data_IF_916396118318
#
_entry.id   IF_916396118318
#
_cell.length_a   1.000
_cell.length_b   1.000
_cell.length_c   1.000
_cell.angle_alpha   90.00
_cell.angle_beta   90.00
_cell.angle_gamma   90.00
#
_symmetry.space_group_name_H-M   'P 1'
#
loop_
_entity.id
_entity.type
_entity.pdbx_description
1 polymer ?
#
# COMPACT_ATOMS: atom_id res chain seq x y z
N UNK A 1 -3.17 -13.43 7.70
CA UNK A 1 -4.13 -14.50 8.17
C UNK A 1 -4.78 -14.38 6.25
N UNK A 2 -5.06 -15.49 5.70
CA UNK A 2 -5.46 -15.69 4.38
C UNK A 2 -6.69 -16.02 4.47
N UNK A 3 -7.52 -15.17 4.50
CA UNK A 3 -9.35 -15.27 4.17
C UNK A 3 -9.54 -15.91 3.26
N UNK A 4 -10.59 -16.94 3.16
CA UNK A 4 -10.80 -17.19 2.04
C UNK A 4 -12.65 -16.11 2.03
N UNK A 5 -13.69 -16.14 1.30
CA UNK A 5 -14.73 -15.37 0.60
C UNK A 5 -15.36 -14.53 2.09
N UNK A 6 -15.52 -13.94 2.92
CA UNK A 6 -15.71 -13.03 3.33
C UNK A 6 -16.25 -11.69 2.66
N UNK A 7 -17.38 -11.62 2.46
CA UNK A 7 -18.19 -10.58 1.26
C UNK A 7 -17.36 -9.02 2.02
N UNK A 8 -16.86 -9.09 3.32
CA UNK A 8 -16.43 -7.67 3.18
C UNK A 8 -14.96 -7.21 2.42
N UNK A 9 -14.08 -8.45 2.13
CA UNK A 9 -13.31 -8.30 0.51
C UNK A 9 -13.70 -8.21 -0.84
N UNK A 10 -15.09 -9.32 -0.65
CA UNK A 10 -15.66 -9.37 -2.08
C UNK A 10 -16.38 -7.54 -2.25
N UNK A 11 -16.70 -6.59 -1.46
CA UNK A 11 -17.18 -5.36 -1.53
C UNK A 11 -16.36 -4.50 -1.93
N UNK A 12 -15.32 -4.48 -1.23
CA UNK A 12 -13.96 -3.63 -1.73
C UNK A 12 -13.13 -3.82 -2.93
N UNK A 13 -13.04 -5.55 -3.35
CA UNK A 13 -12.23 -6.19 -4.29
C UNK A 13 -13.26 -5.65 -5.67
N UNK A 14 -14.64 -5.39 -5.28
CA UNK A 14 -16.20 -4.66 -6.23
C UNK A 14 -15.26 -3.65 -6.93
N UNK A 15 -14.45 -3.01 -6.11
CA UNK A 15 -13.99 -1.62 -6.66
C UNK A 15 -12.48 -1.01 -7.05
N UNK A 16 -11.67 -2.20 -6.02
CA UNK A 16 -9.80 -2.29 -6.58
C UNK A 16 -10.37 -2.93 -8.05
N UNK A 17 -11.18 -4.13 -8.62
CA UNK A 17 -11.09 -4.65 -10.16
C UNK A 17 -11.87 -3.29 -10.96
N UNK A 18 -12.11 -2.09 -10.95
CA UNK A 18 -11.81 -1.04 -12.37
C UNK A 18 -10.33 -0.95 -12.51
N UNK A 19 -9.57 -1.46 -11.62
CA UNK A 19 -7.96 -1.69 -12.26
C UNK A 19 -7.90 -2.99 -12.87
N UNK A 20 -7.74 -3.30 -13.99
CA UNK A 20 -7.94 -4.88 -14.58
C UNK A 20 -6.59 -5.55 -14.43
N UNK A 21 -5.36 -4.53 -13.98
CA UNK A 21 -4.33 -5.06 -13.72
C UNK A 21 -4.32 -5.85 -12.03
N UNK A 22 -5.12 -5.58 -11.13
CA UNK A 22 -5.23 -5.96 -10.25
C UNK A 22 -5.50 -7.30 -9.80
N UNK A 23 -5.24 -8.57 -9.72
CA UNK A 23 -5.84 -9.86 -9.83
C UNK A 23 -5.45 -10.95 -7.87
N UNK A 24 -4.70 -9.77 -7.40
CA UNK A 24 -5.19 -10.10 -5.85
C UNK A 24 -4.94 -9.04 -4.89
N UNK A 25 -5.87 -9.12 -3.77
CA UNK A 25 -6.06 -8.24 -2.91
C UNK A 25 -5.64 -8.40 -1.19
N UNK A 26 -4.96 -7.67 -0.31
CA UNK A 26 -4.87 -8.20 1.07
C UNK A 26 -5.06 -7.17 1.61
N UNK A 27 -5.62 -7.73 2.94
CA UNK A 27 -6.12 -6.60 4.12
C UNK A 27 -6.03 -7.24 4.89
N UNK A 28 -5.22 -6.64 6.15
CA UNK A 28 -4.62 -7.19 7.55
C UNK A 28 -4.88 -6.06 8.41
N UNK A 29 -4.74 -6.23 9.88
CA UNK A 29 -4.28 -4.98 10.58
C UNK A 29 -2.96 -5.62 11.32
N UNK A 30 -1.76 -5.46 10.30
CA UNK A 30 -0.37 -6.03 10.54
C UNK A 30 0.38 -4.39 11.70
N UNK A 31 0.75 -4.68 12.84
CA UNK A 31 1.23 -3.56 13.53
C UNK A 31 1.11 -2.36 13.57
N UNK A 32 2.75 -2.02 12.68
CA UNK A 32 3.29 -1.20 12.49
C UNK A 32 2.68 -0.44 10.99
N UNK A 33 1.96 -1.15 9.79
CA UNK A 33 1.02 -0.45 9.27
C UNK A 33 0.06 0.25 9.38
N UNK A 34 -0.99 -0.56 10.96
CA UNK A 34 -2.02 0.03 10.94
C UNK A 34 -1.72 0.82 12.08
N UNK A 35 0.04 0.79 12.60
CA UNK A 35 0.19 2.17 13.40
C UNK A 35 0.26 3.61 12.68
N UNK A 36 0.60 3.32 11.64
CA UNK A 36 0.57 4.32 10.54
C UNK A 36 -0.72 4.85 10.02
N UNK A 37 -1.62 3.94 9.82
CA UNK A 37 -2.96 4.20 9.19
C UNK A 37 -3.59 4.97 10.60
N UNK A 38 -3.59 4.21 11.55
CA UNK A 38 -4.04 5.50 13.38
C UNK A 38 -3.31 6.96 13.26
N UNK A 39 -2.02 6.63 12.69
CA UNK A 39 -1.57 8.14 13.01
C UNK A 39 -2.21 8.92 11.74
N UNK A 40 -2.78 8.57 10.93
CA UNK A 40 -3.04 9.42 9.55
C UNK A 40 -1.92 9.71 8.57
N UNK A 41 -1.23 8.91 8.92
CA UNK A 41 0.16 9.74 7.48
C UNK A 41 0.72 8.68 6.77
N UNK A 42 1.23 8.98 5.50
CA UNK A 42 1.43 8.37 4.68
C UNK A 42 2.87 7.28 5.23
N UNK A 43 3.19 6.13 4.48
CA UNK A 43 4.63 5.19 4.96
C UNK A 43 5.48 5.77 4.03
N UNK A 44 6.60 6.41 4.98
CA UNK A 44 7.50 7.13 4.05
C UNK A 44 8.67 6.56 3.33
N UNK A 45 9.10 6.58 1.76
CA UNK A 45 9.93 5.75 1.27
C UNK A 45 11.67 6.65 2.21
N UNK A 46 12.24 5.57 2.44
CA UNK A 46 13.42 5.87 3.69
C UNK A 46 14.19 5.06 2.72
N UNK A 47 14.06 3.77 2.01
CA UNK A 47 15.23 3.20 1.93
C UNK A 47 15.10 2.18 0.37
N UNK A 48 15.73 2.13 0.34
CA UNK A 48 15.74 0.86 -1.12
C UNK A 48 15.13 -0.45 -1.01
N UNK A 49 14.47 -1.03 0.66
CA UNK A 49 13.98 -2.25 0.32
C UNK A 49 12.33 -2.01 0.11
N UNK A 50 12.00 -0.80 0.54
CA UNK A 50 10.67 0.20 0.21
C UNK A 50 10.79 0.46 -1.71
N UNK A 51 11.62 1.27 -2.56
CA UNK A 51 11.86 1.61 -3.30
C UNK A 51 11.72 0.31 -4.36
N UNK A 52 11.93 -0.72 -3.97
CA UNK A 52 11.88 -2.16 -5.04
C UNK A 52 10.53 -2.55 -5.13
N UNK A 53 9.43 -2.30 -4.34
CA UNK A 53 8.24 -2.87 -4.37
C UNK A 53 6.98 -1.53 -4.26
N UNK A 54 7.30 -0.40 -3.77
CA UNK A 54 6.38 0.92 -3.60
C UNK A 54 7.24 2.38 -3.92
N UNK A 55 6.73 3.14 -5.38
CA UNK A 55 7.43 3.64 -6.42
C UNK A 55 6.71 5.48 -5.11
N UNK A 56 7.81 5.49 -4.26
CA UNK A 56 7.56 7.17 -4.05
C UNK A 56 6.57 6.39 -2.17
N UNK A 57 6.14 7.21 -0.95
CA UNK A 57 5.18 7.00 -0.09
C UNK A 57 4.14 5.94 -0.51
N UNK A 58 3.68 5.41 0.56
CA UNK A 58 2.67 4.42 0.87
C UNK A 58 1.82 5.29 0.81
N UNK A 59 0.52 5.82 0.61
CA UNK A 59 -0.35 6.71 0.61
C UNK A 59 -1.22 6.20 1.82
N UNK A 60 -1.75 7.09 2.32
CA UNK A 60 -2.83 7.18 3.57
C UNK A 60 -4.24 8.03 2.71
N UNK A 61 -5.21 7.21 3.25
CA UNK A 61 -6.44 7.93 2.96
C UNK A 61 -6.97 9.20 3.38
N UNK A 62 -7.87 10.01 3.23
CA UNK A 62 -8.71 11.16 4.10
C UNK A 62 -9.50 9.99 5.33
N UNK A 63 -10.11 10.73 5.92
CA UNK A 63 -10.94 10.02 6.48
C UNK A 63 -12.29 9.84 5.74
N UNK A 64 -13.02 8.91 6.66
CA UNK A 64 -14.52 8.74 5.82
C UNK A 64 -14.98 9.90 6.35
N UNK A 65 -16.35 10.58 5.45
CA UNK A 65 -17.30 11.56 6.17
C UNK A 65 -18.18 10.70 7.38
N UNK A 66 -18.72 10.96 8.30
CA UNK A 66 -19.80 10.19 9.06
C UNK A 66 -21.22 9.71 7.98
N UNK A 67 -21.35 10.06 6.67
CA UNK A 67 -22.28 9.67 6.08
C UNK A 67 -21.79 8.33 5.14
N UNK A 68 -20.58 8.45 4.70
CA UNK A 68 -19.58 7.33 4.66
C UNK A 68 -19.76 6.47 5.11
N UNK A 69 -19.29 6.38 6.02
CA UNK A 69 -19.38 5.58 7.14
C UNK A 69 -20.97 4.89 7.58
N UNK A 70 -21.86 5.66 7.83
CA UNK A 70 -23.20 5.11 8.44
C UNK A 70 -23.99 4.65 7.27
N UNK A 71 -23.01 5.15 5.83
CA UNK A 71 -23.82 4.00 4.60
C UNK A 71 -23.17 2.88 4.12
N UNK A 72 -22.91 2.59 2.99
CA UNK A 72 -22.29 1.54 2.39
C UNK A 72 -20.25 1.59 3.01
N UNK A 73 -20.56 0.73 4.18
CA UNK A 73 -18.89 1.53 4.36
C UNK A 73 -17.94 0.73 3.40
N UNK A 74 -17.77 -0.66 3.45
CA UNK A 74 -16.81 -1.54 2.52
C UNK A 74 -16.40 -0.42 1.31
N UNK A 75 -17.85 -0.57 0.86
CA UNK A 75 -18.01 0.29 -0.70
C UNK A 75 -17.09 1.53 -0.52
N UNK A 76 -17.30 2.67 0.45
CA UNK A 76 -16.81 4.14 0.40
C UNK A 76 -15.52 3.79 0.94
N UNK A 77 -14.90 3.02 1.76
CA UNK A 77 -13.50 2.32 2.18
C UNK A 77 -13.01 2.46 0.45
N UNK A 78 -13.10 1.31 -0.33
CA UNK A 78 -13.02 1.21 -1.61
C UNK A 78 -12.54 2.11 -2.38
N UNK A 79 -13.88 3.10 -2.25
CA UNK A 79 -13.35 4.46 -2.85
C UNK A 79 -12.89 5.26 -2.39
N UNK A 80 -12.47 5.56 -1.68
CA UNK A 80 -11.13 6.77 -0.45
C UNK A 80 -10.08 5.58 -0.88
N UNK A 81 -9.96 4.77 -0.79
CA UNK A 81 -8.65 4.20 -1.98
C UNK A 81 -8.25 4.63 -3.18
N UNK A 82 -9.19 4.30 -3.89
CA UNK A 82 -9.35 4.79 -5.82
C UNK A 82 -8.80 6.46 -5.55
N UNK A 83 -9.78 7.17 -4.85
CA UNK A 83 -9.71 8.52 -4.72
C UNK A 83 -8.02 8.97 -4.34
N UNK A 84 -7.55 8.21 -3.00
CA UNK A 84 -6.58 8.36 -2.78
C UNK A 84 -5.12 8.10 -3.54
N UNK A 85 -5.68 7.11 -4.50
CA UNK A 85 -4.41 6.67 -5.29
C UNK A 85 -4.53 7.48 -6.97
N UNK A 86 -5.55 8.63 -7.44
CA UNK A 86 -5.79 9.07 -8.37
C UNK A 86 -5.41 9.02 -9.52
N UNK A 87 -4.48 9.47 -10.22
CA UNK A 87 -4.16 8.96 -11.80
C UNK A 87 -3.05 8.19 -11.50
N UNK A 88 -2.17 7.80 -10.79
CA UNK A 88 -0.94 7.13 -10.12
C UNK A 88 -1.40 5.55 -10.72
N UNK A 89 -0.09 4.66 -11.16
CA UNK A 89 -0.35 3.33 -11.46
C UNK A 89 -0.38 2.38 -10.35
N UNK A 90 -1.36 1.83 -10.26
CA UNK A 90 -1.52 0.84 -9.19
C UNK A 90 -1.01 0.24 -9.13
N UNK A 91 0.17 -0.75 -9.94
CA UNK A 91 1.04 -1.49 -9.59
C UNK A 91 2.25 -0.92 -9.26
N UNK A 92 2.44 0.67 -9.79
CA UNK A 92 3.68 1.04 -9.15
C UNK A 92 4.00 1.31 -7.28
N UNK A 93 2.46 1.44 -7.09
CA UNK A 93 2.37 1.28 -5.09
C UNK A 93 1.26 0.68 -5.42
N UNK A 94 1.91 -0.83 -5.17
CA UNK A 94 1.14 -1.70 -4.63
C UNK A 94 0.09 -1.37 -3.22
N UNK A 95 0.04 -1.16 -2.65
CA UNK A 95 -0.88 -0.85 -1.27
C UNK A 95 -1.33 0.64 -0.92
N UNK A 96 -2.23 1.08 0.02
CA UNK A 96 -2.51 2.05 0.82
C UNK A 96 -3.14 1.81 2.49
N UNK A 97 -2.30 2.44 3.20
CA UNK A 97 -3.29 2.68 4.73
C UNK A 97 -4.36 3.49 4.25
N UNK A 98 -5.39 2.92 5.22
CA UNK A 98 -6.75 3.50 5.39
C UNK A 98 -6.70 4.48 6.91
N UNK A 99 -7.21 5.49 7.41
CA UNK A 99 -7.29 6.41 7.97
C UNK A 99 -7.44 5.69 9.01
N UNK A 100 -7.33 5.90 10.48
CA UNK A 100 -7.80 5.21 11.50
C UNK A 100 -8.28 3.61 11.01
N UNK A 101 -7.86 2.51 10.38
CA UNK A 101 -8.64 1.58 10.37
C UNK A 101 -7.01 0.38 9.85
N UNK A 102 -6.48 0.36 8.98
CA UNK A 102 -5.37 -0.38 8.44
C UNK A 102 -4.55 -0.43 7.04
N UNK A 103 -4.09 -1.55 6.82
CA UNK A 103 -3.26 -1.42 5.41
C UNK A 103 -4.23 -2.45 4.55
N UNK A 104 -4.36 -2.32 3.21
CA UNK A 104 -4.56 -2.67 1.90
C UNK A 104 -3.37 -2.60 0.89
N UNK A 105 -3.12 -3.85 0.64
CA UNK A 105 -2.35 -4.23 -0.27
C UNK A 105 -2.46 -4.89 -1.60
N UNK A 106 -2.06 -4.93 -2.53
CA UNK A 106 -2.41 -5.32 -3.51
C UNK A 106 -1.34 -6.24 -4.58
N UNK A 107 -1.64 -7.14 -5.65
CA UNK A 107 -0.93 -7.71 -6.45
C UNK A 107 -1.02 -8.08 -7.89
N UNK A 108 -0.33 -8.21 -8.87
CA UNK A 108 -1.07 -9.14 -10.36
C UNK A 108 -1.50 -10.62 -9.96
N UNK A 109 -1.25 -10.97 -8.98
CA UNK A 109 -2.15 -12.25 -8.35
C UNK A 109 -2.40 -12.33 -6.85
N UNK A 110 -2.72 -13.51 -6.05
CA UNK A 110 -2.58 -13.56 -4.87
C UNK A 110 -1.49 -14.14 -4.03
N UNK A 111 -0.78 -14.46 -4.27
CA UNK A 111 0.82 -14.52 -4.19
C UNK A 111 1.58 -13.07 -4.15
N UNK A 112 1.48 -12.25 -4.92
CA UNK A 112 1.99 -10.92 -5.58
C UNK A 112 1.57 -9.94 -4.40
N UNK A 113 0.43 -10.09 -3.89
CA UNK A 113 -0.39 -9.41 -3.04
C UNK A 113 -0.06 -9.65 -1.82
N UNK A 114 0.20 -11.16 -1.37
CA UNK A 114 0.95 -11.08 0.23
C UNK A 114 2.14 -10.90 0.24
N UNK A 115 2.81 -10.78 -0.80
CA UNK A 115 4.45 -10.53 -0.58
C UNK A 115 4.11 -9.08 -0.50
N UNK A 116 3.27 -7.95 -1.01
CA UNK A 116 3.80 -6.75 -1.19
C UNK A 116 2.80 -6.05 0.13
N UNK A 117 1.72 -6.99 0.72
CA UNK A 117 1.42 -7.08 2.02
C UNK A 117 2.80 -7.29 3.39
N UNK A 118 3.61 -8.44 2.99
CA UNK A 118 4.76 -8.53 4.10
C UNK A 118 5.50 -7.58 4.00
N UNK A 119 5.95 -7.26 2.80
CA UNK A 119 7.16 -5.95 2.28
C UNK A 119 6.47 -4.52 3.18
N UNK A 120 5.17 -4.23 2.73
CA UNK A 120 4.23 -3.15 4.03
C UNK A 120 4.23 -2.88 4.86
N UNK A 121 4.63 -4.25 5.73
CA UNK A 121 4.51 -3.77 7.21
C UNK A 121 6.25 -3.89 7.92
N UNK A 122 7.00 -4.20 7.13
CA UNK A 122 8.05 -3.97 6.97
C UNK A 122 9.08 -2.43 6.99
N UNK A 123 8.31 -2.40 5.30
CA UNK A 123 8.95 -1.17 5.70
C UNK A 123 8.41 0.08 6.05
N UNK A 124 6.76 -0.71 6.99
CA UNK A 124 6.36 0.83 7.88
C UNK A 124 6.82 0.39 9.33
N UNK A 125 7.33 -0.84 9.86
CA UNK A 125 8.48 -0.78 10.94
C UNK A 125 9.71 -0.13 11.06
N UNK A 126 10.20 -0.59 10.05
CA UNK A 126 11.85 0.03 9.39
C UNK A 126 11.57 1.77 9.36
N UNK A 127 10.72 2.37 8.83
CA UNK A 127 10.02 3.72 8.83
C UNK A 127 9.51 4.46 10.21
N UNK A 128 9.23 3.58 10.91
CA UNK A 128 8.67 4.15 12.23
C UNK A 128 10.04 4.08 13.22
N UNK A 129 11.05 2.73 12.87
CA UNK A 129 12.41 3.13 13.70
C UNK A 129 13.34 3.93 13.23
N UNK A 130 13.13 4.50 12.10
CA UNK A 130 14.24 5.50 11.34
C UNK A 130 13.74 6.87 11.79
N UNK A 131 12.45 7.41 12.39
CA UNK A 131 11.25 8.46 12.66
C UNK A 131 12.55 8.55 14.02
N UNK A 132 12.21 7.61 14.70
CA UNK A 132 12.83 7.67 16.03
C UNK A 132 14.21 7.90 16.40
N UNK A 133 15.32 7.49 15.38
CA UNK A 133 16.68 7.32 15.16
C UNK A 133 16.67 8.87 14.67
N UNK A 134 16.42 9.14 13.78
CA UNK A 134 16.55 10.68 13.31
C UNK A 134 15.87 11.36 12.80
N UNK A 135 14.96 12.49 13.51
CA UNK A 135 13.74 13.51 13.27
C UNK A 135 13.96 14.17 12.29
N UNK A 136 14.90 14.27 11.85
CA UNK A 136 15.40 14.98 10.56
C UNK A 136 15.95 14.48 9.31
N UNK A 137 15.39 13.28 9.24
CA UNK A 137 15.65 12.58 8.30
C UNK A 137 14.65 12.56 6.84
N UNK A 138 15.72 12.43 5.79
CA UNK A 138 14.84 12.63 4.26
C UNK A 138 14.53 12.13 3.52
N UNK A 139 13.84 12.20 2.45
CA UNK A 139 12.95 11.19 2.19
C UNK A 139 13.77 10.62 0.99
N UNK A 140 14.28 9.26 0.60
CA UNK A 140 15.15 8.30 -0.37
C UNK A 140 15.12 9.49 -1.56
N UNK A 141 16.70 9.41 -1.90
CA UNK A 141 17.13 10.50 -3.09
C UNK A 141 16.12 10.02 -4.52
N UNK A 142 15.75 10.97 -4.95
CA UNK A 142 14.51 9.91 -6.01
C UNK A 142 15.90 9.33 -7.65
N UNK A 143 17.12 9.14 -7.55
CA UNK A 143 18.02 8.76 -8.26
C UNK A 143 17.98 7.08 -7.82
N UNK A 144 17.95 7.23 -7.00
CA UNK A 144 17.78 5.67 -5.95
C UNK A 144 16.91 4.87 -5.71
N UNK A 145 15.60 5.95 -5.86
CA UNK A 145 14.38 5.21 -5.66
C UNK A 145 13.62 4.39 -7.36
N UNK A 146 14.28 5.59 -8.33
CA UNK A 146 14.17 5.10 -9.84
C UNK A 146 15.02 3.77 -10.12
N UNK A 147 16.19 3.62 -9.54
CA UNK A 147 17.09 2.52 -9.98
C UNK A 147 16.45 1.47 -9.57
N UNK A 148 15.84 1.27 -8.21
CA UNK A 148 15.70 0.31 -7.08
C UNK A 148 14.13 0.03 -8.09
N UNK A 149 13.12 0.61 -8.41
CA UNK A 149 12.10 0.40 -9.13
C UNK A 149 12.12 -0.15 -9.91
N UNK A 150 13.10 0.33 -10.97
CA UNK A 150 13.27 0.08 -12.76
C UNK A 150 14.01 -1.29 -12.47
N UNK A 151 14.69 -1.68 -11.91
CA UNK A 151 15.59 -2.89 -12.28
C UNK A 151 14.72 -3.90 -11.95
N UNK A 152 13.43 -4.22 -11.23
CA UNK A 152 12.52 -5.08 -11.07
C UNK A 152 10.54 -4.76 -11.68
N UNK A 153 10.42 -3.57 -12.50
CA UNK A 153 9.24 -3.07 -13.24
C UNK A 153 9.42 -2.62 -14.21
N UNK A 154 11.20 -2.38 -14.86
CA UNK A 154 10.79 -1.90 -16.10
C UNK A 154 11.38 -2.49 -17.09
N UNK A 155 11.10 -2.17 -18.39
CA UNK A 155 11.31 -3.07 -19.54
C UNK A 155 12.76 -3.61 -19.94
N UNK A 156 13.86 -3.85 -19.23
CA UNK A 156 14.68 -3.94 -18.80
C UNK A 156 15.21 -4.55 -17.48
N UNK A 157 14.36 -5.08 -16.75
CA UNK A 157 14.10 -6.00 -15.21
C UNK A 157 14.78 -6.88 -15.40
N UNK A 158 16.03 -6.98 -14.53
CA UNK A 158 16.92 -8.28 -14.46
C UNK A 158 16.84 -9.06 -13.44
N UNK A 159 16.36 -8.09 -11.99
CA UNK A 159 16.23 -8.82 -10.57
C UNK A 159 15.10 -9.33 -10.21
N UNK A 160 14.70 -10.21 -9.62
CA UNK A 160 13.57 -11.20 -9.04
C UNK A 160 12.88 -11.54 -10.38
N UNK A 161 13.04 -11.74 -11.35
CA UNK A 161 12.66 -13.07 -12.68
C UNK A 161 13.00 -14.32 -11.97
N UNK A 162 12.16 -15.08 -12.21
CA UNK A 162 12.12 -16.20 -11.97
C UNK A 162 11.51 -17.13 -13.48
#
# INVERSE_FOLDING_TARGET
MVIGPHRILLRIWCFINVIPQIGGIVHTHSTHATAWAQAGLPIPALGTTHADYFFGDIPCTRPLSAEEVAGEYELNTGKVIVETLGDNDPLHTPGAVVYQHGPFAWGKDAHDAVHNAVVMEEVAKMAWIACGINPRLRPLDGYLMNKHFRRKHGPNAYYGQT
#
